data_IF_262691795393
#
_entry.id   IF_262691795393
#
_cell.length_a   1.000
_cell.length_b   1.000
_cell.length_c   1.000
_cell.angle_alpha   90.00
_cell.angle_beta   90.00
_cell.angle_gamma   90.00
#
_symmetry.space_group_name_H-M   'P 1'
#
loop_
_entity.id
_entity.type
_entity.pdbx_description
1 polymer ?
#
# COMPACT_ATOMS: atom_id res chain seq x y z
N UNK A 1 -13.14 -16.73 -12.37
CA UNK A 1 -13.49 -16.07 -11.25
C UNK A 1 -12.46 -15.78 -10.53
N UNK A 2 -11.87 -14.97 -9.91
CA UNK A 2 -10.22 -14.99 -8.82
C UNK A 2 -10.51 -15.52 -7.71
N UNK A 3 -10.23 -16.65 -7.38
CA UNK A 3 -10.56 -17.26 -5.76
C UNK A 3 -9.85 -16.02 -4.71
N UNK A 4 -11.11 -15.87 -3.38
CA UNK A 4 -11.05 -14.95 -2.27
C UNK A 4 -9.22 -15.26 -1.62
N UNK A 5 -9.07 -16.02 -1.84
CA UNK A 5 -7.79 -16.76 -1.30
C UNK A 5 -6.63 -15.66 -1.89
N UNK A 6 -6.51 -15.83 -3.04
CA UNK A 6 -5.69 -15.38 -4.21
C UNK A 6 -5.56 -13.72 -3.99
N UNK A 7 -6.87 -13.08 -4.25
CA UNK A 7 -6.92 -12.18 -3.87
C UNK A 7 -6.20 -11.18 -2.84
N UNK A 8 -6.87 -11.88 -1.63
CA UNK A 8 -6.66 -11.56 0.28
C UNK A 8 -4.65 -11.54 -0.21
N UNK A 9 -4.10 -12.59 -0.68
CA UNK A 9 -2.69 -12.74 -0.49
C UNK A 9 -2.07 -12.44 -1.63
N UNK A 10 -2.76 -11.31 -2.57
CA UNK A 10 -1.96 -10.86 -3.20
C UNK A 10 -2.15 -9.27 -2.79
N UNK A 11 -3.50 -8.89 -2.38
CA UNK A 11 -3.02 -7.28 -1.93
C UNK A 11 -2.98 -7.60 -0.17
N UNK A 12 -2.78 -8.34 0.48
CA UNK A 12 -1.95 -8.61 1.67
C UNK A 12 -0.24 -8.18 1.21
N UNK A 13 0.40 -9.08 0.49
CA UNK A 13 1.62 -8.96 -0.01
C UNK A 13 2.06 -7.16 -0.37
N UNK A 14 0.59 -6.72 -1.40
CA UNK A 14 1.16 -5.66 -2.10
C UNK A 14 1.07 -5.09 -1.02
N UNK A 15 0.11 -4.51 -0.08
CA UNK A 15 0.02 -4.10 1.08
C UNK A 15 1.36 -4.00 2.26
N UNK A 16 2.43 -5.00 2.25
CA UNK A 16 3.35 -5.20 2.43
C UNK A 16 4.29 -4.65 2.19
N UNK A 17 4.46 -4.66 0.51
CA UNK A 17 5.24 -3.84 -0.31
C UNK A 17 5.11 -2.73 -0.64
N UNK A 18 3.82 -2.07 0.11
CA UNK A 18 3.93 -0.86 -0.47
C UNK A 18 4.77 0.51 -0.01
N UNK A 19 6.14 0.58 -0.46
CA UNK A 19 7.02 1.70 0.22
C UNK A 19 7.52 2.39 -0.79
N UNK A 20 7.75 3.18 -1.19
CA UNK A 20 8.34 4.11 -2.36
C UNK A 20 7.81 4.90 -2.60
N UNK A 21 6.43 5.63 -2.16
CA UNK A 21 5.57 6.89 -2.41
C UNK A 21 4.67 6.41 -3.60
N UNK A 22 3.65 7.31 -4.17
CA UNK A 22 2.53 7.08 -5.43
C UNK A 22 3.00 6.20 -6.52
N UNK A 23 3.86 6.69 -6.66
CA UNK A 23 4.63 5.99 -8.06
C UNK A 23 5.39 4.68 -8.41
N UNK A 24 5.78 4.68 -7.07
CA UNK A 24 6.30 3.31 -6.79
C UNK A 24 4.98 2.12 -6.63
N UNK A 25 4.32 2.75 -5.98
CA UNK A 25 2.96 1.88 -5.79
C UNK A 25 1.86 1.49 -6.66
N UNK A 26 2.05 2.46 -7.89
CA UNK A 26 0.98 2.37 -8.81
C UNK A 26 2.50 1.36 -9.35
N UNK A 27 3.46 1.42 -10.05
CA UNK A 27 4.51 0.29 -10.63
C UNK A 27 4.39 -0.71 -10.08
N UNK A 28 4.52 -1.32 -8.49
CA UNK A 28 3.89 -2.46 -8.13
C UNK A 28 2.68 -3.12 -8.42
N UNK A 29 1.59 -2.60 -8.35
CA UNK A 29 0.02 -2.76 -8.97
C UNK A 29 0.03 -3.32 -10.01
N UNK A 30 0.86 -2.59 -11.07
CA UNK A 30 0.69 -2.68 -12.42
C UNK A 30 1.90 -4.08 -12.56
N UNK A 31 2.85 -3.85 -12.43
CA UNK A 31 3.30 -5.11 -11.84
C UNK A 31 2.53 -6.63 -11.56
N UNK A 32 1.90 -6.27 -10.41
CA UNK A 32 1.68 -7.56 -10.13
C UNK A 32 0.10 -8.13 -10.83
N UNK A 33 -0.84 -7.26 -11.33
CA UNK A 33 -1.79 -7.09 -11.42
C UNK A 33 -1.78 -7.07 -13.37
N UNK A 34 -0.99 -6.25 -13.68
CA UNK A 34 -1.04 -6.89 -15.64
C UNK A 34 -0.14 -7.61 -15.65
N UNK A 35 1.54 -7.96 -15.47
CA UNK A 35 2.38 -8.57 -15.77
C UNK A 35 2.25 -9.99 -15.05
N UNK A 36 1.96 -10.27 -13.68
CA UNK A 36 2.45 -11.02 -12.84
C UNK A 36 1.00 -12.17 -12.63
N UNK A 37 -0.14 -11.91 -13.11
CA UNK A 37 -1.40 -12.43 -13.13
C UNK A 37 -1.86 -11.96 -14.16
N UNK A 38 -2.03 -10.96 -15.23
CA UNK A 38 -2.57 -10.89 -15.84
C UNK A 38 -3.90 -10.81 -15.93
N UNK A 39 -4.29 -10.11 -14.53
CA UNK A 39 -5.50 -9.95 -14.43
C UNK A 39 -6.35 -8.76 -15.10
N UNK A 40 -6.06 -7.81 -15.04
CA UNK A 40 -6.13 -6.74 -16.74
C UNK A 40 -5.18 -6.22 -17.50
N UNK A 41 -5.89 -5.88 -18.67
CA UNK A 41 -4.85 -5.45 -19.74
C UNK A 41 -4.08 -4.33 -19.36
N UNK A 42 -3.03 -3.62 -20.21
CA UNK A 42 -2.29 -2.76 -19.98
C UNK A 42 -3.53 -1.63 -20.26
N UNK A 43 -4.25 -1.56 -21.32
CA UNK A 43 -5.39 -0.38 -21.61
C UNK A 43 -5.91 0.00 -20.41
N UNK A 44 -6.65 -1.93 -19.93
CA UNK A 44 -7.59 -1.52 -18.48
C UNK A 44 -7.38 -0.46 -17.23
N UNK A 45 -5.69 -1.14 -17.62
CA UNK A 45 -5.44 -0.49 -15.97
C UNK A 45 -4.85 1.29 -16.28
N UNK A 46 -4.31 1.46 -17.27
CA UNK A 46 -3.89 3.06 -17.95
C UNK A 46 -5.60 3.53 -18.08
N UNK A 47 -6.15 3.41 -18.19
CA UNK A 47 -7.64 3.88 -18.03
C UNK A 47 -8.35 3.60 -16.47
N UNK A 48 -8.08 3.45 -15.70
CA UNK A 48 -8.74 3.24 -14.13
C UNK A 48 -7.70 3.99 -13.97
N UNK A 49 -6.41 4.12 -14.13
CA UNK A 49 -5.33 5.17 -13.29
C UNK A 49 -5.82 6.71 -14.25
N UNK A 50 -5.87 6.59 -15.51
CA UNK A 50 -6.58 7.90 -15.53
C UNK A 50 -7.51 8.45 -14.62
N UNK A 51 -8.66 7.78 -15.15
CA UNK A 51 -9.99 8.17 -13.81
C UNK A 51 -9.04 8.02 -12.41
N UNK A 52 -8.94 7.39 -11.78
CA UNK A 52 -8.07 7.62 -10.80
C UNK A 52 -7.52 8.91 -9.75
N UNK A 53 -7.22 9.15 -11.29
CA UNK A 53 -6.30 10.44 -11.03
C UNK A 53 -6.74 11.62 -11.66
N UNK A 54 -8.32 11.93 -11.73
CA UNK A 54 -9.16 13.00 -11.69
C UNK A 54 -9.62 13.24 -10.63
N UNK A 55 -9.97 11.75 -9.53
CA UNK A 55 -10.53 11.54 -8.04
C UNK A 55 -9.53 12.36 -7.49
N UNK A 56 -10.25 13.33 -6.14
CA UNK A 56 -9.53 13.73 -5.37
C UNK A 56 -9.26 12.44 -4.20
N UNK A 57 -7.96 12.46 -4.13
CA UNK A 57 -7.33 11.32 -3.27
C UNK A 57 -6.16 10.45 -3.33
N UNK A 58 -5.70 9.39 -2.68
CA UNK A 58 -4.53 8.99 -3.28
C UNK A 58 -4.52 8.19 -4.06
N UNK A 59 -3.84 8.19 -5.44
CA UNK A 59 -4.56 7.47 -6.81
C UNK A 59 -4.04 6.07 -6.73
N UNK A 60 -3.12 5.60 -5.88
CA UNK A 60 -2.99 4.14 -5.79
C UNK A 60 -3.84 2.95 -4.96
N UNK A 61 -4.48 3.57 -4.10
CA UNK A 61 -5.35 3.20 -3.23
C UNK A 61 -6.30 2.83 -3.38
N UNK A 62 -6.95 4.41 -4.30
CA UNK A 62 -8.22 4.31 -5.22
C UNK A 62 -8.08 3.18 -6.05
N UNK A 63 -6.85 3.04 -7.24
CA UNK A 63 -6.80 2.27 -8.14
C UNK A 63 -7.28 0.98 -7.03
N UNK A 64 -6.25 0.66 -6.19
CA UNK A 64 -6.34 -1.10 -5.88
C UNK A 64 -7.79 -1.23 -5.38
N UNK A 65 -8.45 -0.48 -4.80
CA UNK A 65 -9.79 -0.43 -4.76
C UNK A 65 -10.76 -0.66 -5.77
N UNK A 66 -10.50 0.13 -6.79
CA UNK A 66 -11.06 -0.40 -7.86
C UNK A 66 -11.48 -1.93 -8.69
N UNK A 67 -9.62 -1.88 -8.54
CA UNK A 67 -9.19 -3.16 -8.99
C UNK A 67 -9.85 -4.32 -8.79
N UNK A 68 -9.86 -4.63 -6.98
CA UNK A 68 -10.55 -5.46 -6.26
C UNK A 68 -12.09 -5.23 -6.33
N UNK A 69 -12.67 -4.34 -6.67
CA UNK A 69 -14.02 -4.39 -6.89
C UNK A 69 -14.73 -4.84 -8.57
N UNK A 70 -13.60 -4.36 -9.37
CA UNK A 70 -13.53 -5.21 -10.45
C UNK A 70 -13.81 -6.71 -10.48
N UNK A 71 -12.95 -7.38 -9.66
CA UNK A 71 -12.48 -8.58 -9.46
C UNK A 71 -13.49 -9.35 -9.07
N UNK A 72 -13.80 -8.80 -8.10
CA UNK A 72 -15.09 -9.56 -6.83
C UNK A 72 -16.39 -8.68 -6.50
N UNK A 73 -16.41 -8.23 -7.15
CA UNK A 73 -17.46 -6.80 -6.77
C UNK A 73 -17.33 -5.92 -5.47
N UNK A 74 -18.42 -5.39 -4.36
CA UNK A 74 -18.39 -4.53 -3.29
C UNK A 74 -17.43 -5.74 -1.80
N UNK A 75 -17.39 -6.85 -1.99
CA UNK A 75 -16.22 -7.45 -1.21
C UNK A 75 -15.15 -7.27 -1.85
N UNK A 76 -14.23 -7.70 -3.40
CA UNK A 76 -13.34 -7.38 -3.48
C UNK A 76 -12.89 -6.05 -3.38
N UNK A 77 -13.48 -5.15 -3.66
CA UNK A 77 -12.83 -3.67 -2.98
C UNK A 77 -12.65 -3.13 -1.82
N UNK A 78 -13.53 -3.89 -1.11
CA UNK A 78 -13.29 -4.03 0.45
C UNK A 78 -11.81 -4.47 1.06
N UNK A 79 -11.75 -5.64 0.48
CA UNK A 79 -10.84 -6.51 1.17
C UNK A 79 -9.47 -5.88 0.36
N UNK A 80 -9.32 -4.93 -1.06
CA UNK A 80 -8.13 -4.53 -1.70
C UNK A 80 -7.62 -3.48 -1.04
N UNK A 81 -8.84 -2.09 -1.14
CA UNK A 81 -8.43 -1.23 -0.19
C UNK A 81 -8.30 -1.30 0.98
N UNK A 82 -8.66 -2.13 2.30
CA UNK A 82 -8.24 -2.16 3.37
C UNK A 82 -7.04 -2.74 3.64
N UNK A 83 -6.73 -3.89 2.85
CA UNK A 83 -5.10 -4.60 2.58
C UNK A 83 -4.16 -3.61 1.75
N UNK A 84 -4.38 -3.12 1.09
CA UNK A 84 -3.32 -1.83 0.87
C UNK A 84 -3.10 -0.40 1.85
N UNK A 85 -4.05 -0.17 2.82
CA UNK A 85 -3.72 0.29 4.16
C UNK A 85 -3.37 -0.28 5.47
N UNK A 86 -4.11 -1.38 5.61
CA UNK A 86 -3.88 -2.52 6.96
C UNK A 86 -3.02 -2.52 7.35
N UNK A 87 -1.40 -2.69 6.87
CA UNK A 87 -0.51 -3.72 7.15
C UNK A 87 0.49 -2.24 8.00
N UNK A 88 0.25 -0.97 6.59
CA UNK A 88 1.10 0.08 7.48
C UNK A 88 0.53 0.82 8.22
N UNK A 89 -0.71 0.44 8.88
CA UNK A 89 -1.31 1.21 9.86
C UNK A 89 -1.62 0.36 11.18
N UNK A 90 -0.99 -1.13 11.07
CA UNK A 90 -1.05 -1.79 12.47
C UNK A 90 0.49 -1.34 12.37
N UNK A 91 1.55 -1.69 11.44
CA UNK A 91 2.98 -1.11 11.77
C UNK A 91 3.20 -0.11 12.27
N UNK A 92 2.49 0.90 12.39
CA UNK A 92 2.65 2.67 12.39
C UNK A 92 2.01 2.55 14.15
N UNK A 93 1.13 1.71 14.01
CA UNK A 93 0.69 1.35 15.27
C UNK A 93 1.03 0.70 16.63
N UNK A 94 2.00 -0.39 16.12
CA UNK A 94 2.88 -0.83 17.22
C UNK A 94 4.25 -0.20 16.87
N UNK A 95 4.61 0.04 16.24
CA UNK A 95 5.78 1.26 16.89
C UNK A 95 5.44 2.25 17.65
N UNK A 96 4.27 3.08 17.47
CA UNK A 96 3.75 3.48 18.45
C UNK A 96 3.27 3.44 19.72
N UNK A 97 2.92 2.22 20.55
CA UNK A 97 2.47 1.37 21.29
C UNK A 97 4.17 0.90 22.27
N UNK A 98 5.17 0.80 21.45
CA UNK A 98 6.24 0.67 21.75
C UNK A 98 7.16 1.99 22.16
N UNK A 99 7.00 2.96 21.06
CA UNK A 99 7.44 4.34 21.85
C UNK A 99 6.58 5.21 22.67
N UNK A 100 5.29 4.92 23.17
CA UNK A 100 4.52 4.95 24.21
C UNK A 100 5.37 4.30 25.54
N UNK A 101 5.50 2.76 25.22
CA UNK A 101 5.96 2.34 26.39
C UNK A 101 7.51 2.52 26.97
N UNK A 102 8.37 2.92 25.86
CA UNK A 102 10.20 2.58 26.02
C UNK A 102 10.54 4.32 25.64
N UNK A 103 9.65 5.00 25.19
CA UNK A 103 10.41 6.53 24.84
C UNK A 103 10.79 7.24 25.21
N UNK A 104 10.89 7.19 26.37
CA UNK A 104 11.57 8.03 27.84
C UNK A 104 12.54 7.54 27.98
N UNK A 105 12.99 6.45 27.60
CA UNK A 105 14.48 5.89 27.98
C UNK A 105 16.11 7.05 26.84
N UNK A 106 16.53 7.23 27.48
CA UNK A 106 17.48 7.68 27.18
C UNK A 106 18.44 7.07 26.04
N UNK A 107 18.03 6.27 25.49
CA UNK A 107 18.84 4.85 24.82
C UNK A 107 18.10 5.53 24.11
N UNK A 108 17.00 5.39 24.11
CA UNK A 108 15.81 5.61 22.52
C UNK A 108 15.99 7.12 21.90
N UNK A 109 16.23 8.02 22.71
CA UNK A 109 16.35 9.07 21.71
C UNK A 109 17.49 9.61 21.06
N UNK A 110 19.15 8.53 21.40
CA UNK A 110 19.99 8.38 20.24
C UNK A 110 19.40 7.59 19.35
N UNK A 111 18.81 6.98 19.47
CA UNK A 111 18.04 6.05 18.58
C UNK A 111 17.56 6.52 17.49
N UNK A 112 16.18 7.72 18.12
CA UNK A 112 15.53 8.32 17.31
C UNK A 112 16.33 9.65 16.54
N UNK A 113 17.61 10.06 17.39
CA UNK A 113 18.21 10.98 16.62
C UNK A 113 19.27 10.60 15.13
N UNK A 114 19.18 9.19 15.67
CA UNK A 114 19.89 8.63 14.04
C UNK A 114 18.83 8.05 13.15
N UNK A 115 18.06 7.83 13.46
CA UNK A 115 16.81 7.54 12.49
C UNK A 115 16.67 8.87 12.10
N UNK A 116 16.45 9.78 12.45
CA UNK A 116 16.02 11.42 12.10
C UNK A 116 17.22 11.63 10.95
N UNK A 117 18.27 12.34 11.52
CA UNK A 117 19.58 11.88 10.65
C UNK A 117 19.41 11.22 9.41
N UNK A 118 19.15 9.89 9.38
CA UNK A 118 19.42 8.78 8.08
C UNK A 118 17.91 9.49 7.16
N UNK A 119 16.83 9.76 7.50
CA UNK A 119 15.64 10.25 7.04
C UNK A 119 15.61 11.58 6.06
N UNK A 120 16.61 12.75 6.78
CA UNK A 120 16.99 13.82 6.66
C UNK A 120 18.47 13.68 5.24
N UNK A 121 18.81 12.50 5.50
CA UNK A 121 20.01 12.29 4.45
C UNK A 121 19.56 11.17 2.87
N UNK A 122 18.54 10.85 3.08
CA UNK A 122 17.94 9.64 2.03
C UNK A 122 16.91 10.80 1.13
N UNK A 123 15.99 12.02 1.67
CA UNK A 123 15.31 13.03 0.96
C UNK A 123 15.67 14.26 0.64
N UNK A 124 16.96 14.49 1.05
CA UNK A 124 17.72 15.90 0.76
C UNK A 124 18.28 15.02 -0.61
#
# INVERSE_FOLDING_TARGET
MTPFSQLFTTFLRIGLLSFGGPAAQIALLHREIVEARQWLTERQYLQALSFCMLLPGPEAMQLATWIGWRLRGTMGGLIAGGLFVLPGAVLIAVLALAYSSYGARPEVAGLMLGVKATVIALVA
#
